data_IF_746508286805
#
_entry.id   IF_746508286805
#
_cell.length_a   1.000
_cell.length_b   1.000
_cell.length_c   1.000
_cell.angle_alpha   90.00
_cell.angle_beta   90.00
_cell.angle_gamma   90.00
#
_symmetry.space_group_name_H-M   'P 1'
#
loop_
_entity.id
_entity.type
_entity.pdbx_description
1 polymer ?
#
# COMPACT_ATOMS: atom_id res chain seq x y z
N UNK A 1 -61.22 22.29 94.41
CA UNK A 1 -59.90 22.10 94.01
C UNK A 1 -58.52 23.28 93.57
N UNK A 2 -57.68 23.32 93.96
CA UNK A 2 -56.88 24.99 94.26
C UNK A 2 -57.04 25.73 93.03
N UNK A 3 -57.01 27.29 93.37
CA UNK A 3 -56.91 28.12 92.63
C UNK A 3 -55.43 28.43 92.54
N UNK A 4 -54.44 28.45 91.17
CA UNK A 4 -53.22 28.80 91.18
C UNK A 4 -53.05 30.25 91.20
N UNK A 5 -51.58 30.28 92.46
CA UNK A 5 -51.51 31.67 93.00
C UNK A 5 -51.13 32.48 91.49
N UNK A 6 -50.70 33.99 91.80
CA UNK A 6 -50.35 34.58 90.82
C UNK A 6 -48.99 34.83 90.21
N UNK A 7 -47.97 34.08 91.20
CA UNK A 7 -46.65 34.22 90.66
C UNK A 7 -46.48 32.69 90.50
N UNK A 8 -47.21 31.77 90.11
CA UNK A 8 -47.21 30.26 89.32
C UNK A 8 -47.80 30.82 87.96
N UNK A 9 -49.30 31.43 87.46
CA UNK A 9 -49.68 31.83 86.85
C UNK A 9 -48.07 32.76 85.99
N UNK A 10 -47.67 33.59 86.32
CA UNK A 10 -46.30 33.95 85.93
C UNK A 10 -45.63 33.30 85.07
N UNK A 11 -44.87 32.53 86.51
CA UNK A 11 -44.08 31.60 85.64
C UNK A 11 -44.39 30.66 84.82
N UNK A 12 -45.48 30.17 84.63
CA UNK A 12 -46.18 29.33 83.89
C UNK A 12 -46.14 30.09 82.51
N UNK A 13 -46.09 31.98 82.19
CA UNK A 13 -46.25 32.70 81.10
C UNK A 13 -45.35 32.75 80.99
N UNK A 14 -43.80 33.10 81.30
CA UNK A 14 -42.83 33.09 80.99
C UNK A 14 -42.12 31.77 80.57
N UNK A 15 -42.29 30.58 81.27
CA UNK A 15 -42.06 29.20 80.42
C UNK A 15 -42.85 28.91 78.97
N UNK A 16 -43.98 29.27 78.81
CA UNK A 16 -44.54 29.37 77.68
C UNK A 16 -44.09 30.25 76.53
N UNK A 17 -43.88 31.49 76.92
CA UNK A 17 -43.52 32.72 75.99
C UNK A 17 -41.73 32.30 75.78
N UNK A 18 -40.76 31.48 76.74
CA UNK A 18 -39.67 31.28 76.22
C UNK A 18 -39.82 29.91 75.14
N UNK A 19 -40.83 28.86 75.07
CA UNK A 19 -41.65 28.09 74.46
C UNK A 19 -41.77 28.39 73.22
N UNK A 20 -42.37 29.17 72.71
CA UNK A 20 -43.11 30.27 72.23
C UNK A 20 -41.76 30.50 71.01
N UNK A 21 -40.57 31.46 71.58
CA UNK A 21 -39.61 32.11 70.82
C UNK A 21 -38.90 30.96 70.53
N UNK A 22 -38.47 29.89 70.99
CA UNK A 22 -37.71 28.90 70.97
C UNK A 22 -38.30 27.70 69.39
N UNK A 23 -39.54 27.83 69.67
CA UNK A 23 -40.74 27.34 68.60
C UNK A 23 -40.48 28.49 67.19
N UNK A 24 -40.42 30.09 67.63
CA UNK A 24 -40.52 30.67 66.46
C UNK A 24 -38.93 30.47 65.42
N UNK A 25 -37.77 30.39 65.98
CA UNK A 25 -36.63 30.13 66.21
C UNK A 25 -36.23 28.70 65.24
N UNK A 26 -37.11 27.76 65.75
CA UNK A 26 -37.39 26.52 65.46
C UNK A 26 -37.91 26.36 63.71
N UNK A 27 -38.62 27.05 63.72
CA UNK A 27 -40.30 27.03 62.62
C UNK A 27 -39.31 28.32 61.57
N UNK A 28 -38.19 29.10 62.06
CA UNK A 28 -37.47 30.15 61.01
C UNK A 28 -36.23 29.21 60.38
N UNK A 29 -35.63 28.63 61.47
CA UNK A 29 -34.90 27.57 60.96
C UNK A 29 -35.13 26.67 60.19
N UNK A 30 -36.19 25.48 60.16
CA UNK A 30 -36.87 25.49 59.61
C UNK A 30 -37.24 25.58 57.80
N UNK A 31 -38.19 26.67 58.16
CA UNK A 31 -38.06 27.56 57.09
C UNK A 31 -36.69 27.90 55.91
N UNK A 32 -35.90 28.48 56.43
CA UNK A 32 -34.64 28.25 55.77
C UNK A 32 -33.91 26.64 55.03
N UNK A 33 -34.31 25.59 56.06
CA UNK A 33 -33.37 24.69 55.47
C UNK A 33 -34.88 24.33 53.99
N UNK A 34 -36.16 24.09 54.15
CA UNK A 34 -36.78 24.16 53.19
C UNK A 34 -36.66 24.61 52.04
N UNK A 35 -36.24 26.66 52.15
CA UNK A 35 -35.62 27.04 51.09
C UNK A 35 -34.62 26.59 50.30
N UNK A 36 -33.59 26.27 51.04
CA UNK A 36 -32.04 24.99 50.34
C UNK A 36 -32.34 23.73 50.20
N UNK A 37 -33.73 23.43 50.71
CA UNK A 37 -34.13 22.15 49.86
C UNK A 37 -34.56 22.01 48.40
N UNK A 38 -35.79 23.57 48.41
CA UNK A 38 -36.21 24.00 47.64
C UNK A 38 -35.26 23.75 46.15
N UNK A 39 -34.56 25.03 46.06
CA UNK A 39 -33.35 25.09 45.42
C UNK A 39 -32.55 24.13 44.96
N UNK A 40 -31.84 23.36 45.76
CA UNK A 40 -31.50 21.75 45.24
C UNK A 40 -32.27 21.11 44.63
N UNK A 41 -33.50 20.90 44.82
CA UNK A 41 -34.68 19.94 43.92
C UNK A 41 -34.94 20.66 42.41
N UNK A 42 -34.87 21.98 42.42
CA UNK A 42 -34.46 22.80 41.26
C UNK A 42 -33.50 22.77 40.40
N UNK A 43 -32.17 22.97 40.66
CA UNK A 43 -31.44 22.18 40.93
C UNK A 43 -30.63 21.09 40.04
N UNK A 44 -31.92 19.87 40.59
CA UNK A 44 -32.10 18.15 40.28
C UNK A 44 -33.22 18.00 39.33
N UNK A 45 -33.58 18.90 38.93
CA UNK A 45 -34.53 19.03 37.63
C UNK A 45 -34.24 19.68 36.58
N UNK A 46 -33.04 20.17 36.74
CA UNK A 46 -31.88 20.80 35.58
C UNK A 46 -31.53 19.57 35.30
N UNK A 47 -30.56 19.10 36.05
CA UNK A 47 -29.71 17.68 36.00
C UNK A 47 -30.73 16.85 35.45
N UNK A 48 -32.03 16.19 35.28
CA UNK A 48 -32.24 15.34 34.95
C UNK A 48 -32.75 15.95 33.32
N UNK A 49 -33.22 17.08 33.26
CA UNK A 49 -33.70 17.54 31.86
C UNK A 49 -31.81 17.35 31.27
N UNK A 50 -30.65 17.72 31.45
CA UNK A 50 -29.78 17.19 31.08
C UNK A 50 -29.44 15.92 30.77
N UNK A 51 -29.64 15.62 32.11
CA UNK A 51 -29.72 13.84 31.72
C UNK A 51 -30.36 12.84 30.48
N UNK A 52 -31.52 13.54 30.32
CA UNK A 52 -32.80 13.17 29.23
C UNK A 52 -31.94 13.90 28.24
N UNK A 53 -31.23 14.65 27.83
CA UNK A 53 -30.78 15.53 26.59
C UNK A 53 -29.69 14.99 26.10
N UNK A 54 -28.71 14.20 27.26
CA UNK A 54 -27.52 13.49 26.98
C UNK A 54 -27.93 12.06 26.57
N UNK A 55 -29.02 11.30 27.24
CA UNK A 55 -29.67 9.96 26.86
C UNK A 55 -29.69 10.43 25.52
N UNK A 56 -30.62 11.16 25.20
CA UNK A 56 -30.74 11.14 23.65
C UNK A 56 -30.11 11.34 22.60
N UNK A 57 -29.22 12.47 23.11
CA UNK A 57 -28.04 12.26 22.00
C UNK A 57 -27.15 11.24 21.88
N UNK A 58 -26.86 10.85 23.28
CA UNK A 58 -26.15 9.08 22.97
C UNK A 58 -27.16 8.18 22.35
N UNK A 59 -28.67 7.95 22.22
CA UNK A 59 -28.76 6.96 21.46
C UNK A 59 -29.10 8.03 19.93
N UNK A 60 -29.28 9.09 19.58
CA UNK A 60 -28.88 9.23 18.35
C UNK A 60 -27.12 9.16 17.73
N UNK A 61 -26.42 9.44 18.76
CA UNK A 61 -25.24 8.82 18.24
C UNK A 61 -24.73 6.72 18.01
N UNK A 62 -25.55 6.27 18.91
CA UNK A 62 -25.55 4.46 18.95
C UNK A 62 -26.13 4.21 17.42
N UNK A 63 -27.78 5.05 17.36
CA UNK A 63 -28.36 4.77 15.73
C UNK A 63 -27.06 5.06 14.66
N UNK A 64 -26.58 6.28 15.10
CA UNK A 64 -25.61 6.30 13.79
C UNK A 64 -24.23 5.76 14.17
N UNK A 65 -24.10 5.09 15.14
CA UNK A 65 -22.87 3.88 15.06
C UNK A 65 -23.40 2.10 14.38
N UNK A 66 -24.71 2.23 14.42
CA UNK A 66 -25.60 1.10 14.11
C UNK A 66 -25.41 1.10 12.74
N UNK A 67 -25.85 2.44 11.98
CA UNK A 67 -25.56 2.49 10.49
C UNK A 67 -24.43 2.56 9.68
N UNK A 68 -23.17 3.29 10.55
CA UNK A 68 -21.74 2.88 10.29
C UNK A 68 -21.14 1.64 10.21
N UNK A 69 -21.83 0.55 11.08
CA UNK A 69 -21.46 -0.95 11.17
C UNK A 69 -22.03 -1.53 10.18
N UNK A 70 -22.98 -1.62 9.61
CA UNK A 70 -23.93 -1.65 8.38
C UNK A 70 -23.37 -1.56 6.97
N UNK A 71 -23.10 -0.25 7.19
CA UNK A 71 -22.47 0.68 5.56
C UNK A 71 -20.67 -0.14 5.79
N UNK A 72 -20.33 -0.36 7.08
CA UNK A 72 -18.98 -0.94 6.61
C UNK A 72 -18.82 -2.32 6.80
N UNK A 73 -19.90 -2.93 6.70
CA UNK A 73 -19.85 -4.35 6.38
C UNK A 73 -20.17 -4.34 5.14
N UNK A 74 -21.30 -3.86 4.78
CA UNK A 74 -21.60 -3.66 2.80
C UNK A 74 -20.35 -3.21 2.22
N UNK A 75 -19.51 -2.08 2.86
CA UNK A 75 -18.65 -1.76 2.31
C UNK A 75 -17.42 -3.15 2.04
N UNK A 76 -17.31 -3.91 3.11
CA UNK A 76 -16.32 -4.93 2.93
C UNK A 76 -16.85 -6.20 2.32
N UNK A 77 -17.85 -6.27 1.76
CA UNK A 77 -18.54 -7.32 1.02
C UNK A 77 -18.03 -6.74 -0.73
N UNK A 78 -18.88 -5.48 -0.90
CA UNK A 78 -18.05 -4.94 -1.93
C UNK A 78 -16.64 -4.63 -2.29
N UNK A 79 -15.86 -4.82 -0.99
CA UNK A 79 -13.95 -5.16 -1.60
C UNK A 79 -13.74 -6.38 -2.04
N UNK A 80 -14.95 -6.96 -1.11
CA UNK A 80 -14.53 -8.56 -1.66
C UNK A 80 -14.76 -8.99 -3.02
N UNK A 81 -15.95 -8.28 -3.30
CA UNK A 81 -16.08 -8.79 -4.88
C UNK A 81 -15.02 -7.99 -5.59
N UNK A 82 -14.75 -6.49 -5.59
CA UNK A 82 -13.98 -5.71 -6.43
C UNK A 82 -12.54 -6.13 -6.48
N UNK A 83 -12.30 -7.36 -5.08
CA UNK A 83 -11.18 -8.19 -5.04
C UNK A 83 -11.03 -9.42 -6.06
N UNK A 84 -12.26 -9.85 -6.44
CA UNK A 84 -12.36 -10.95 -7.64
C UNK A 84 -12.35 -10.17 -8.29
N UNK A 85 -13.19 -9.02 -9.16
CA UNK A 85 -13.17 -8.87 -10.04
C UNK A 85 -11.51 -8.18 -10.75
N UNK A 86 -11.07 -7.36 -9.52
CA UNK A 86 -10.26 -7.55 -9.94
C UNK A 86 -8.82 -8.55 -10.33
N UNK A 87 -9.39 -9.82 -9.40
CA UNK A 87 -8.19 -11.18 -10.11
C UNK A 87 -9.17 -11.76 -11.48
N UNK A 88 -10.21 -11.62 -11.69
CA UNK A 88 -10.42 -12.37 -12.57
C UNK A 88 -10.33 -10.90 -14.17
N UNK A 89 -9.96 -9.77 -13.92
CA UNK A 89 -9.10 -8.47 -14.53
C UNK A 89 -7.79 -8.89 -15.24
N UNK A 90 -7.10 -8.96 -13.75
CA UNK A 90 -6.06 -9.56 -14.16
C UNK A 90 -5.90 -10.26 -14.76
N UNK A 91 -6.11 -11.64 -14.75
CA UNK A 91 -6.22 -13.08 -15.23
C UNK A 91 -6.48 -12.75 -16.68
N UNK A 92 -7.31 -11.77 -17.08
CA UNK A 92 -8.17 -11.41 -18.09
C UNK A 92 -6.77 -10.14 -19.26
N UNK A 93 -6.17 -9.76 -18.40
CA UNK A 93 -4.98 -8.60 -18.90
C UNK A 93 -3.69 -9.85 -19.05
N UNK A 94 -3.71 -10.65 -17.96
CA UNK A 94 -2.72 -11.72 -18.49
C UNK A 94 -2.72 -12.21 -19.21
N UNK A 95 -3.76 -13.09 -20.01
CA UNK A 95 -3.59 -13.76 -21.06
C UNK A 95 -4.07 -13.02 -22.26
N UNK A 96 -4.33 -11.49 -21.98
CA UNK A 96 -3.99 -10.89 -23.00
C UNK A 96 -2.83 -10.05 -23.01
N UNK A 97 -2.08 -10.44 -22.48
CA UNK A 97 -0.53 -9.38 -22.35
C UNK A 97 0.44 -11.00 -22.60
N UNK A 98 0.39 -12.19 -22.11
CA UNK A 98 1.25 -13.51 -22.43
C UNK A 98 0.83 -14.48 -22.94
N UNK A 99 1.38 -14.76 -24.52
CA UNK A 99 0.71 -15.48 -25.30
C UNK A 99 0.94 -16.92 -25.02
N UNK A 100 2.23 -17.12 -24.36
CA UNK A 100 2.75 -18.52 -23.78
C UNK A 100 2.88 -18.37 -21.94
N UNK A 101 2.65 -19.66 -21.61
CA UNK A 101 2.38 -19.55 -19.69
C UNK A 101 2.86 -21.06 -19.84
N UNK A 102 4.20 -21.40 -18.70
CA UNK A 102 4.59 -22.68 -18.91
C UNK A 102 5.24 -22.36 -17.01
N UNK A 103 4.73 -23.33 -16.64
CA UNK A 103 4.90 -23.84 -15.25
C UNK A 103 6.27 -24.72 -15.03
N UNK A 104 5.84 -25.68 -15.36
CA UNK A 104 7.09 -27.28 -14.70
C UNK A 104 8.38 -27.29 -16.18
N UNK A 105 7.97 -27.25 -17.40
CA UNK A 105 8.77 -27.22 -18.39
C UNK A 105 9.74 -25.82 -19.25
N UNK A 106 10.24 -26.67 -20.08
CA UNK A 106 11.30 -26.01 -20.79
C UNK A 106 10.36 -24.98 -21.61
N UNK A 107 10.99 -24.16 -22.95
CA UNK A 107 10.42 -23.20 -23.79
C UNK A 107 11.06 -23.04 -24.77
N UNK A 108 10.93 -23.59 -26.11
CA UNK A 108 12.34 -23.91 -27.13
C UNK A 108 11.59 -23.59 -28.61
N UNK A 109 11.80 -22.32 -29.48
CA UNK A 109 11.36 -22.04 -30.58
C UNK A 109 11.99 -21.60 -31.89
N UNK A 110 11.77 -22.26 -33.27
CA UNK A 110 12.37 -21.74 -34.45
C UNK A 110 11.22 -22.49 -35.51
N UNK A 111 10.84 -22.09 -36.56
CA UNK A 111 11.89 -21.28 -37.77
C UNK A 111 11.10 -20.63 -38.77
N UNK A 112 10.95 -19.01 -38.44
CA UNK A 112 10.08 -18.30 -38.76
C UNK A 112 9.37 -18.10 -37.09
N UNK A 113 9.17 -16.77 -36.84
CA UNK A 113 8.68 -16.70 -35.18
C UNK A 113 8.39 -15.06 -35.49
N UNK A 114 7.05 -15.06 -34.83
CA UNK A 114 6.51 -13.66 -34.83
C UNK A 114 5.59 -13.50 -33.21
N UNK A 115 5.61 -13.01 -32.05
CA UNK A 115 4.45 -12.90 -31.25
C UNK A 115 4.33 -11.86 -30.58
N UNK A 116 2.76 -11.66 -30.62
CA UNK A 116 2.28 -10.64 -29.95
C UNK A 116 1.37 -11.21 -28.55
N UNK A 117 1.20 -11.15 -27.38
CA UNK A 117 1.93 -10.91 -26.52
C UNK A 117 3.27 -11.34 -26.48
N UNK A 118 3.32 -11.68 -24.69
CA UNK A 118 4.76 -12.15 -24.20
C UNK A 118 5.11 -13.61 -23.94
N UNK A 119 5.68 -13.95 -23.13
CA UNK A 119 6.21 -15.60 -22.75
C UNK A 119 6.30 -15.31 -21.17
N UNK A 120 5.89 -16.34 -20.39
CA UNK A 120 5.53 -16.32 -19.28
C UNK A 120 6.46 -18.04 -18.94
N UNK A 121 7.26 -18.53 -18.00
CA UNK A 121 8.24 -19.76 -17.69
C UNK A 121 8.46 -19.67 -16.31
N UNK A 122 8.47 -20.75 -15.89
CA UNK A 122 9.47 -21.08 -14.76
C UNK A 122 10.43 -21.66 -15.08
N UNK A 123 10.82 -22.33 -16.10
CA UNK A 123 11.97 -23.04 -16.32
C UNK A 123 12.79 -21.97 -17.88
N UNK A 124 13.42 -22.73 -18.48
CA UNK A 124 14.52 -22.04 -19.49
C UNK A 124 13.58 -21.31 -20.57
N UNK A 125 13.96 -20.54 -21.99
CA UNK A 125 13.53 -20.25 -22.86
C UNK A 125 14.61 -19.65 -23.92
N UNK A 126 14.27 -20.51 -25.26
CA UNK A 126 15.53 -20.52 -26.58
C UNK A 126 14.73 -20.11 -27.53
N UNK A 127 14.79 -19.01 -28.22
CA UNK A 127 14.31 -18.75 -29.78
C UNK A 127 14.86 -18.52 -30.38
N UNK A 128 15.62 -18.95 -31.54
CA UNK A 128 16.00 -18.77 -32.61
C UNK A 128 15.37 -18.80 -34.02
N UNK A 129 15.23 -17.67 -34.81
CA UNK A 129 14.81 -17.68 -36.22
C UNK A 129 12.92 -17.71 -35.89
N UNK A 130 12.51 -16.36 -36.30
CA UNK A 130 12.32 -14.97 -38.05
C UNK A 130 13.40 -14.04 -37.27
N UNK A 131 13.42 -13.48 -36.01
CA UNK A 131 12.38 -13.60 -34.92
C UNK A 131 12.33 -11.90 -34.50
N UNK A 132 10.84 -12.01 -33.88
CA UNK A 132 10.39 -11.10 -33.38
C UNK A 132 9.53 -10.82 -32.61
N UNK A 133 9.16 -10.12 -31.09
CA UNK A 133 7.95 -10.16 -30.19
C UNK A 133 7.94 -8.86 -29.20
N UNK A 134 6.51 -8.79 -29.19
CA UNK A 134 5.94 -8.28 -29.25
C UNK A 134 5.18 -7.85 -27.19
N UNK A 135 5.69 -8.27 -26.02
CA UNK A 135 4.95 -8.25 -25.22
C UNK A 135 6.26 -8.87 -24.23
N UNK A 136 6.36 -8.45 -22.65
CA UNK A 136 7.26 -9.10 -21.84
C UNK A 136 7.52 -10.26 -22.55
N UNK A 137 8.99 -11.03 -22.10
CA UNK A 137 9.53 -12.13 -21.68
C UNK A 137 10.11 -12.28 -20.71
N UNK A 138 9.14 -13.22 -19.80
CA UNK A 138 9.33 -13.77 -18.00
C UNK A 138 10.24 -15.07 -17.90
N UNK A 139 11.23 -15.27 -17.37
CA UNK A 139 11.76 -16.63 -17.17
C UNK A 139 12.36 -16.75 -15.58
N UNK A 140 12.32 -17.73 -14.71
CA UNK A 140 12.84 -17.86 -13.88
C UNK A 140 14.22 -18.68 -13.91
N UNK A 141 14.08 -19.50 -15.14
CA UNK A 141 15.28 -20.08 -15.33
C UNK A 141 15.81 -19.22 -16.55
N UNK A 142 16.98 -20.07 -17.18
CA UNK A 142 17.96 -19.13 -18.31
C UNK A 142 17.22 -18.64 -19.37
N UNK A 143 17.53 -17.64 -19.98
CA UNK A 143 17.08 -17.13 -21.64
C UNK A 143 17.93 -17.12 -22.38
N UNK A 144 17.63 -17.55 -23.84
CA UNK A 144 18.59 -17.23 -24.73
C UNK A 144 17.89 -16.97 -26.18
N UNK A 145 18.23 -16.13 -26.91
CA UNK A 145 17.12 -15.77 -28.30
C UNK A 145 18.49 -14.76 -29.25
N UNK A 146 18.04 -15.26 -30.39
CA UNK A 146 19.47 -15.53 -31.60
C UNK A 146 18.83 -15.30 -32.91
N UNK A 147 19.11 -15.22 -34.36
CA UNK A 147 18.46 -15.20 -35.50
C UNK A 147 17.29 -14.72 -35.91
N UNK A 148 16.38 -13.13 -36.19
CA UNK A 148 17.02 -12.22 -36.97
C UNK A 148 16.58 -10.91 -35.82
N UNK A 149 16.37 -11.08 -34.74
CA UNK A 149 15.68 -10.82 -33.15
C UNK A 149 15.51 -9.30 -33.23
N UNK A 150 13.92 -8.95 -33.16
CA UNK A 150 13.62 -7.47 -32.39
C UNK A 150 12.44 -7.81 -31.31
N UNK A 151 12.77 -6.91 -30.32
CA UNK A 151 11.21 -7.06 -29.14
C UNK A 151 11.18 -5.93 -28.79
N UNK A 152 9.33 -5.70 -28.72
CA UNK A 152 9.34 -4.67 -28.29
C UNK A 152 9.08 -4.21 -26.67
N UNK A 153 8.66 -5.93 -25.86
CA UNK A 153 9.08 -5.55 -24.31
C UNK A 153 9.96 -5.49 -23.91
N UNK A 154 10.40 -6.34 -22.49
CA UNK A 154 11.47 -6.61 -21.67
C UNK A 154 11.74 -7.68 -21.69
N UNK A 155 12.57 -8.50 -21.20
CA UNK A 155 13.07 -9.49 -20.94
C UNK A 155 13.73 -9.84 -19.71
N UNK A 156 13.37 -10.99 -19.40
CA UNK A 156 13.89 -11.01 -17.44
C UNK A 156 14.07 -12.70 -17.61
N UNK A 157 15.07 -12.84 -16.69
CA UNK A 157 15.63 -14.56 -16.78
C UNK A 157 16.63 -14.32 -15.71
N UNK A 158 16.98 -15.71 -15.49
CA UNK A 158 18.33 -16.12 -14.56
C UNK A 158 19.20 -15.70 -14.97
N UNK A 159 19.86 -16.20 -15.89
CA UNK A 159 21.15 -16.16 -16.89
C UNK A 159 20.73 -15.65 -18.35
N UNK A 160 20.91 -14.53 -18.98
CA UNK A 160 20.64 -14.27 -20.66
C UNK A 160 21.71 -14.25 -21.40
N UNK A 161 21.02 -14.82 -23.12
CA UNK A 161 22.03 -14.54 -23.90
C UNK A 161 21.19 -14.33 -25.52
N UNK A 162 22.16 -13.35 -25.87
CA UNK A 162 20.73 -12.70 -27.00
C UNK A 162 21.48 -12.17 -28.23
N UNK A 163 21.60 -12.34 -29.51
CA UNK A 163 22.35 -12.09 -30.82
C UNK A 163 21.63 -13.57 -31.74
N UNK A 164 21.89 -13.51 -33.24
CA UNK A 164 21.72 -12.16 -33.89
C UNK A 164 20.14 -11.88 -34.36
N UNK A 165 19.88 -10.84 -35.08
CA UNK A 165 20.50 -9.84 -35.39
C UNK A 165 19.70 -8.23 -34.23
N UNK A 166 18.89 -8.47 -33.58
CA UNK A 166 18.73 -7.86 -32.54
C UNK A 166 18.24 -6.14 -32.55
N UNK A 167 17.19 -6.06 -31.83
CA UNK A 167 17.42 -4.61 -31.59
C UNK A 167 15.67 -4.51 -30.06
N UNK A 168 15.90 -4.17 -29.21
CA UNK A 168 15.15 -4.39 -27.87
C UNK A 168 14.50 -2.97 -27.48
N UNK A 169 13.27 -2.19 -27.33
CA UNK A 169 12.78 -1.18 -26.82
C UNK A 169 12.22 -0.82 -25.68
N UNK A 170 12.61 -1.83 -24.51
CA UNK A 170 12.46 -1.76 -23.25
C UNK A 170 13.92 -1.87 -22.26
N UNK A 171 13.71 -3.18 -21.77
CA UNK A 171 14.75 -3.49 -20.94
C UNK A 171 15.24 -5.17 -21.05
N UNK A 172 16.60 -5.21 -20.39
CA UNK A 172 16.92 -6.84 -20.16
C UNK A 172 17.35 -6.70 -18.75
N UNK A 173 16.83 -7.86 -18.31
CA UNK A 173 17.19 -7.94 -16.41
C UNK A 173 17.55 -9.30 -16.09
N UNK A 174 18.24 -9.61 -15.69
CA UNK A 174 19.31 -10.94 -15.53
C UNK A 174 19.25 -10.85 -13.82
N UNK A 175 18.92 -11.97 -13.24
CA UNK A 175 19.58 -12.33 -12.35
C UNK A 175 21.23 -13.13 -12.05
N UNK A 176 21.66 -13.47 -12.70
CA UNK A 176 22.97 -14.36 -12.97
C UNK A 176 23.38 -13.55 -13.89
N UNK A 177 24.08 -13.91 -15.10
CA UNK A 177 24.94 -13.73 -16.36
C UNK A 177 23.97 -13.20 -17.08
N UNK A 178 24.68 -12.22 -17.95
CA UNK A 178 23.92 -11.35 -18.84
C UNK A 178 24.94 -11.17 -20.00
N UNK A 179 24.93 -12.15 -21.07
CA UNK A 179 26.02 -12.10 -22.64
C UNK A 179 24.84 -11.60 -23.85
N UNK A 180 25.13 -10.18 -24.00
CA UNK A 180 24.16 -10.01 -25.94
C UNK A 180 25.45 -9.31 -26.77
N UNK A 181 24.93 -10.04 -27.65
CA UNK A 181 26.20 -9.71 -28.89
C UNK A 181 25.94 -9.73 -30.33
N UNK A 182 25.18 -9.13 -31.11
CA UNK A 182 24.77 -8.93 -32.25
C UNK A 182 24.60 -8.51 -33.59
N UNK A 183 23.85 -7.86 -33.99
CA UNK A 183 23.94 -6.83 -34.68
C UNK A 183 22.73 -5.41 -33.71
N UNK A 184 22.68 -5.95 -32.68
CA UNK A 184 22.04 -5.10 -31.52
C UNK A 184 21.62 -3.76 -31.59
N UNK A 185 20.73 -2.99 -31.18
CA UNK A 185 20.62 -1.59 -30.49
C UNK A 185 19.66 -2.10 -29.66
N UNK A 186 19.91 -1.38 -28.19
CA UNK A 186 18.96 -1.88 -26.80
C UNK A 186 19.00 -0.48 -26.06
N UNK A 187 17.94 -0.34 -24.87
CA UNK A 187 18.11 0.96 -24.34
C UNK A 187 17.96 0.65 -22.55
N UNK A 188 17.72 -0.12 -21.78
CA UNK A 188 18.45 -0.16 -20.44
C UNK A 188 18.63 -1.88 -20.24
N UNK A 189 19.94 -2.34 -19.70
CA UNK A 189 20.27 -3.29 -19.23
C UNK A 189 20.69 -4.01 -18.15
N UNK A 190 20.64 -4.48 -17.04
CA UNK A 190 20.74 -5.11 -15.96
C UNK A 190 20.73 -6.44 -15.81
N UNK A 191 22.41 -6.92 -14.92
CA UNK A 191 22.69 -8.18 -14.61
C UNK A 191 22.96 -7.34 -12.81
N UNK A 192 22.34 -8.66 -11.90
CA UNK A 192 22.85 -8.34 -10.77
C UNK A 192 24.12 -9.04 -10.40
N UNK A 193 24.79 -10.46 -11.72
CA UNK A 193 26.12 -10.76 -11.65
C UNK A 193 26.53 -9.84 -12.86
N UNK A 194 27.50 -10.88 -13.84
CA UNK A 194 28.27 -10.57 -14.64
C UNK A 194 27.65 -9.91 -15.95
N UNK A 195 27.70 -8.67 -16.44
CA UNK A 195 27.01 -8.18 -17.40
C UNK A 195 28.39 -7.66 -18.82
N UNK A 196 28.11 -8.10 -19.96
CA UNK A 196 28.58 -8.87 -21.17
C UNK A 196 28.28 -8.25 -22.43
N UNK A 197 28.37 -7.07 -22.67
CA UNK A 197 27.80 -6.52 -24.11
C UNK A 197 28.25 -5.97 -25.33
N UNK A 198 28.50 -6.87 -26.34
CA UNK A 198 29.40 -6.38 -27.74
C UNK A 198 28.99 -7.19 -29.05
N UNK A 199 29.15 -7.15 -30.25
CA UNK A 199 28.99 -6.80 -31.45
C UNK A 199 27.20 -6.42 -30.98
N UNK A 200 26.66 -5.88 -32.27
CA UNK A 200 27.44 -4.26 -32.77
C UNK A 200 26.51 -3.68 -32.09
N UNK A 201 26.08 -3.43 -31.03
CA UNK A 201 25.94 -2.20 -30.08
C UNK A 201 25.37 -1.32 -30.01
N UNK A 202 24.53 -1.13 -29.84
CA UNK A 202 23.94 0.45 -29.04
C UNK A 202 23.15 0.41 -27.98
N UNK A 203 22.93 1.65 -27.10
CA UNK A 203 22.51 1.41 -25.79
C UNK A 203 22.17 2.99 -25.31
N UNK A 204 21.26 2.81 -23.89
CA UNK A 204 21.29 3.63 -23.39
C UNK A 204 21.80 3.92 -21.86
N UNK A 205 21.24 2.66 -20.96
CA UNK A 205 21.64 2.77 -19.95
C UNK A 205 22.29 1.33 -19.21
N UNK A 206 23.63 0.62 -19.08
CA UNK A 206 24.32 -0.64 -18.25
C UNK A 206 24.28 -0.41 -16.63
N UNK A 207 23.54 -1.52 -16.38
CA UNK A 207 24.33 -2.05 -14.63
C UNK A 207 24.56 -3.41 -14.61
N UNK A 208 25.35 -3.45 -13.93
CA UNK A 208 26.08 -4.48 -13.86
C UNK A 208 26.78 -4.46 -12.20
N UNK A 209 27.40 -6.23 -11.94
CA UNK A 209 28.34 -6.61 -10.49
C UNK A 209 29.48 -5.52 -10.92
N UNK A 210 29.83 -6.85 -11.99
CA UNK A 210 30.65 -6.63 -13.19
C UNK A 210 30.21 -6.18 -14.31
N UNK A 211 30.81 -4.96 -14.97
CA UNK A 211 30.28 -4.48 -16.43
C UNK A 211 31.74 -4.31 -17.31
N UNK A 212 31.81 -5.12 -18.25
CA UNK A 212 32.31 -5.31 -19.23
C UNK A 212 32.40 -5.17 -21.08
N UNK A 213 32.15 -4.43 -21.79
CA UNK A 213 32.61 -4.79 -23.58
C UNK A 213 32.30 -4.04 -24.47
N UNK A 214 33.17 -4.23 -25.30
CA UNK A 214 33.03 -3.66 -26.94
C UNK A 214 33.64 -4.65 -27.85
N UNK A 215 33.18 -4.67 -29.15
CA UNK A 215 32.92 -3.98 -30.79
C UNK A 215 31.30 -3.81 -29.74
N UNK A 216 29.90 -3.25 -30.63
CA UNK A 216 30.21 -2.04 -31.86
C UNK A 216 29.30 -1.29 -30.79
N UNK A 217 30.11 -0.95 -29.55
CA UNK A 217 29.15 0.12 -28.20
C UNK A 217 28.80 1.53 -28.76
N UNK A 218 28.07 2.06 -28.47
CA UNK A 218 27.87 3.21 -27.73
C UNK A 218 26.44 3.37 -26.92
N UNK A 219 26.85 4.36 -26.02
CA UNK A 219 25.47 3.74 -24.75
C UNK A 219 25.63 5.38 -24.07
N UNK A 220 24.31 5.82 -24.15
CA UNK A 220 23.86 7.31 -23.92
C UNK A 220 22.86 7.44 -22.72
N UNK A 221 22.52 6.92 -21.50
CA UNK A 221 22.37 7.33 -20.29
C UNK A 221 23.15 6.07 -19.45
N UNK A 222 24.38 6.35 -19.19
CA UNK A 222 25.46 5.72 -18.32
C UNK A 222 25.68 4.52 -17.87
N UNK A 223 26.34 4.21 -16.94
CA UNK A 223 26.88 3.09 -16.67
C UNK A 223 26.82 2.99 -15.42
N UNK A 224 26.64 1.76 -14.39
CA UNK A 224 26.21 1.64 -12.61
C UNK A 224 27.32 0.27 -12.96
N UNK A 225 28.42 0.04 -11.88
CA UNK A 225 28.63 -1.48 -11.54
C UNK A 225 29.06 -1.22 -10.34
N UNK A 226 29.22 -2.72 -9.70
CA UNK A 226 29.62 -3.02 -8.06
C UNK A 226 30.91 -3.67 -7.65
N UNK A 227 31.38 -4.07 -8.46
CA UNK A 227 32.91 -5.03 -8.41
C UNK A 227 33.56 -4.07 -9.51
N UNK A 228 33.43 -4.53 -11.24
CA UNK A 228 34.76 -3.79 -11.81
C UNK A 228 34.16 -3.75 -13.19
N UNK A 229 34.58 -2.64 -14.35
CA UNK A 229 34.24 -1.92 -15.23
C UNK A 229 35.34 -1.82 -15.93
N UNK A 230 35.11 -2.44 -17.45
CA UNK A 230 35.61 -1.83 -18.76
C UNK A 230 35.32 -1.82 -19.84
N UNK A 231 35.63 -1.05 -21.10
CA UNK A 231 35.98 -1.82 -22.26
C UNK A 231 36.17 -0.67 -23.36
N UNK A 232 36.77 -0.96 -24.64
CA UNK A 232 36.52 -0.73 -25.91
C UNK A 232 36.62 -1.72 -26.82
N UNK A 233 35.35 -1.81 -28.10
CA UNK A 233 35.00 -0.93 -29.01
C UNK A 233 33.74 -0.44 -29.36
N UNK A 234 32.79 0.30 -29.88
CA UNK A 234 33.62 1.41 -30.76
C UNK A 234 34.64 1.59 -29.73
N UNK A 235 34.54 2.58 -28.81
CA UNK A 235 33.31 2.56 -27.91
C UNK A 235 33.10 4.19 -28.17
N UNK A 236 31.47 4.37 -27.71
CA UNK A 236 31.13 5.71 -26.99
C UNK A 236 30.26 6.01 -25.77
N UNK A 237 30.54 6.68 -24.74
CA UNK A 237 29.69 7.07 -23.75
C UNK A 237 29.48 8.13 -23.78
N UNK A 238 28.01 8.43 -23.60
CA UNK A 238 27.44 10.25 -23.06
C UNK A 238 26.65 10.19 -21.73
N UNK A 239 27.04 9.33 -20.94
CA UNK A 239 26.24 9.14 -19.64
C UNK A 239 26.81 9.35 -18.48
N UNK A 240 26.40 9.46 -16.90
CA UNK A 240 27.34 9.17 -15.74
C UNK A 240 27.78 8.10 -15.75
N UNK A 241 29.10 7.48 -15.06
CA UNK A 241 29.89 6.31 -14.78
C UNK A 241 29.80 6.31 -13.17
N UNK A 242 29.24 5.59 -12.02
CA UNK A 242 29.15 5.38 -11.03
C UNK A 242 29.87 4.07 -10.78
N UNK A 243 29.97 3.51 -9.36
CA UNK A 243 29.61 2.88 -8.36
C UNK A 243 28.30 2.90 -7.71
N UNK A 244 27.80 1.76 -7.96
CA UNK A 244 26.80 1.54 -6.78
C UNK A 244 27.08 1.40 -5.54
N UNK A 245 26.14 2.21 -4.79
CA UNK A 245 26.73 1.84 -2.98
C UNK A 245 26.50 0.49 -2.42
#
# INVERSE_FOLDING_TARGET
MPIFSGKEKERKIRVLTQQLENLKRQNQALTEQIRKYEGRFDDVKEMQAIIERLKNENQNLVNKLEKFVIERQQMKETIENLKKDLIMKREQIEMKTFAINSENVDVVISKGITINGGINSKKNVIIEEKARINGDIKASGDVTIGNEVYIKGFVEGNSIKIGDGVTVEDSVRGKGKVEIGAGCTLKLVMGEGDLNIGNSTELLKAVGGRVTLGNGVTVKDGIEYSDAMKIGSNVTIHGEIRTKP
#
